data_IF_160516861130
#
_entry.id   IF_160516861130
#
_cell.length_a   1.000
_cell.length_b   1.000
_cell.length_c   1.000
_cell.angle_alpha   90.00
_cell.angle_beta   90.00
_cell.angle_gamma   90.00
#
_symmetry.space_group_name_H-M   'P 1'
#
loop_
_entity.id
_entity.type
_entity.pdbx_description
1 polymer ?
#
# COMPACT_ATOMS: atom_id res chain seq x y z
N UNK A 1 2.01 -10.21 12.73
CA UNK A 1 2.95 -9.66 12.49
C UNK A 1 3.82 -9.86 13.34
N UNK A 2 4.27 -10.66 14.74
CA UNK A 2 5.79 -11.26 14.81
C UNK A 2 6.50 -11.88 14.33
N UNK A 3 5.79 -12.55 13.12
CA UNK A 3 7.12 -13.85 12.61
C UNK A 3 7.30 -12.80 11.30
N UNK A 4 6.70 -11.74 10.49
CA UNK A 4 6.93 -11.01 9.50
C UNK A 4 7.94 -9.70 9.99
N UNK A 5 7.59 -9.30 11.55
CA UNK A 5 8.60 -9.03 12.20
C UNK A 5 10.45 -9.06 12.49
N UNK A 6 9.95 -10.72 12.59
CA UNK A 6 11.19 -11.58 12.87
C UNK A 6 12.15 -11.56 11.18
N UNK A 7 11.07 -11.69 10.14
CA UNK A 7 11.68 -11.75 8.94
C UNK A 7 12.54 -11.04 8.00
N UNK A 8 11.45 -9.41 8.55
CA UNK A 8 12.21 -8.25 7.74
C UNK A 8 13.26 -7.68 8.88
N UNK A 9 12.81 -7.66 10.35
CA UNK A 9 13.58 -6.93 10.90
C UNK A 9 12.78 -5.75 11.34
N UNK A 10 12.52 -5.27 12.78
CA UNK A 10 11.79 -4.37 13.70
C UNK A 10 11.71 -2.89 12.74
N UNK A 11 13.15 -2.45 12.86
CA UNK A 11 13.03 -1.08 12.40
C UNK A 11 12.50 -0.85 10.80
N UNK A 12 13.05 -2.10 9.86
CA UNK A 12 12.66 -1.97 8.81
C UNK A 12 10.82 -2.05 8.19
N UNK A 13 10.65 -3.00 9.42
CA UNK A 13 9.22 -3.09 9.15
C UNK A 13 8.10 -1.78 9.82
N UNK A 14 8.93 -1.03 10.91
CA UNK A 14 8.39 0.65 11.43
C UNK A 14 8.24 1.48 10.43
N UNK A 15 9.86 1.48 9.94
CA UNK A 15 9.28 2.57 8.69
C UNK A 15 8.28 2.53 6.89
N UNK A 16 8.14 0.64 7.24
CA UNK A 16 7.49 0.53 6.29
C UNK A 16 5.61 1.06 7.02
N UNK A 17 5.27 0.43 7.78
CA UNK A 17 4.39 0.74 8.28
C UNK A 17 3.94 2.26 8.63
N UNK A 18 5.14 3.12 9.06
CA UNK A 18 4.95 4.36 9.02
C UNK A 18 4.46 4.99 8.09
N UNK A 19 5.05 4.91 6.78
CA UNK A 19 5.52 5.18 5.40
C UNK A 19 4.36 5.14 4.70
N UNK A 20 3.40 3.94 4.83
CA UNK A 20 2.33 3.31 3.88
C UNK A 20 1.20 4.16 4.58
N UNK A 21 1.29 4.61 5.86
CA UNK A 21 0.18 4.56 7.14
C UNK A 21 -0.22 6.29 6.46
N UNK A 22 1.01 6.93 6.43
CA UNK A 22 1.16 8.29 6.55
C UNK A 22 0.42 8.70 4.96
N UNK A 23 0.93 8.10 3.96
CA UNK A 23 0.83 8.50 2.74
C UNK A 23 -0.57 7.69 1.90
N UNK A 24 -1.15 6.59 2.80
CA UNK A 24 -2.36 6.37 2.40
C UNK A 24 -3.49 7.29 3.10
N UNK A 25 -3.45 7.36 4.54
CA UNK A 25 -4.09 8.55 4.88
C UNK A 25 -4.11 10.13 4.37
N UNK A 26 -2.83 10.44 4.06
CA UNK A 26 -2.86 11.95 3.09
C UNK A 26 -3.55 11.94 1.90
N UNK A 27 -3.76 10.37 1.15
CA UNK A 27 -4.12 10.53 -0.12
C UNK A 27 -5.71 10.31 0.18
N UNK A 28 -6.11 9.60 1.46
CA UNK A 28 -7.62 9.85 2.13
C UNK A 28 -8.08 11.23 1.94
N UNK A 29 -6.78 11.86 2.73
CA UNK A 29 -7.62 13.60 3.18
C UNK A 29 -7.84 14.59 1.75
N UNK A 30 -7.07 13.74 0.54
CA UNK A 30 -7.41 14.58 -0.64
C UNK A 30 -8.30 14.45 -1.12
N UNK A 31 -9.33 12.88 -1.03
CA UNK A 31 -9.75 12.60 -2.17
C UNK A 31 -11.51 12.64 -1.76
N UNK A 32 -11.64 12.59 -0.43
CA UNK A 32 -12.51 12.63 0.93
C UNK A 32 -12.23 13.27 1.69
N UNK A 33 -11.79 14.89 1.55
CA UNK A 33 -11.97 15.80 2.70
C UNK A 33 -12.74 16.28 3.43
N UNK A 34 -14.42 15.69 3.08
CA UNK A 34 -14.99 15.86 3.94
C UNK A 34 -15.72 14.96 5.21
N UNK A 35 -15.29 13.59 5.40
CA UNK A 35 -15.22 12.34 6.33
C UNK A 35 -13.90 12.43 6.37
N UNK A 36 -13.92 12.54 8.04
CA UNK A 36 -12.64 12.26 8.50
C UNK A 36 -12.01 11.20 9.10
N UNK A 37 -11.54 10.41 7.77
CA UNK A 37 -11.37 8.92 8.50
C UNK A 37 -9.92 8.89 8.70
N UNK A 38 -9.68 8.19 10.28
CA UNK A 38 -8.56 7.75 10.36
C UNK A 38 -8.39 6.28 11.15
N UNK A 39 -7.10 5.46 10.42
CA UNK A 39 -7.11 4.03 11.13
C UNK A 39 -5.97 3.76 10.57
N UNK A 40 -5.76 2.40 10.57
CA UNK A 40 -4.56 1.98 10.27
C UNK A 40 -5.18 1.23 8.81
N UNK A 41 -5.94 1.38 8.26
CA UNK A 41 -6.20 0.70 7.01
C UNK A 41 -5.22 0.84 6.05
N UNK A 42 -4.38 2.15 5.45
CA UNK A 42 -3.46 2.13 5.03
C UNK A 42 -2.75 1.71 5.16
N UNK A 43 -1.86 0.90 6.38
CA UNK A 43 -0.84 1.19 7.21
C UNK A 43 -0.68 -1.07 6.96
N UNK A 44 -2.11 -1.60 7.22
CA UNK A 44 -2.42 -2.57 7.31
C UNK A 44 -2.41 -3.28 5.30
N UNK A 45 -2.99 -2.35 4.32
CA UNK A 45 -2.84 -2.48 3.49
C UNK A 45 -1.32 -2.33 2.51
N UNK A 46 -0.25 -1.83 3.13
CA UNK A 46 1.39 -1.84 3.25
C UNK A 46 1.57 -2.86 4.04
N UNK A 47 1.05 -3.78 4.75
CA UNK A 47 1.87 -4.89 5.38
C UNK A 47 1.33 -5.99 4.71
N UNK A 48 0.08 -5.58 3.78
CA UNK A 48 -0.39 -7.14 3.11
C UNK A 48 0.37 -7.09 1.52
N UNK A 49 0.74 -5.75 1.21
CA UNK A 49 1.53 -5.75 -0.03
C UNK A 49 3.38 -6.15 -0.03
N UNK A 50 3.83 -6.00 1.49
CA UNK A 50 4.95 -6.59 2.00
C UNK A 50 4.78 -7.72 2.05
N UNK A 51 3.88 -8.18 2.38
CA UNK A 51 4.04 -10.14 2.39
C UNK A 51 3.74 -10.55 0.93
N UNK A 52 3.28 -9.84 -0.37
CA UNK A 52 3.20 -10.31 -1.56
C UNK A 52 4.55 -10.17 -2.45
N UNK A 53 5.28 -9.14 -2.06
CA UNK A 53 6.63 -9.29 -2.66
C UNK A 53 7.32 -9.96 -1.82
N UNK A 54 7.19 -10.39 -0.18
CA UNK A 54 8.05 -11.63 0.72
C UNK A 54 8.12 -12.86 -0.16
N UNK A 55 6.56 -12.86 -1.24
CA UNK A 55 6.53 -14.23 -1.72
C UNK A 55 7.26 -14.03 -3.32
N UNK A 56 7.02 -12.69 -3.66
CA UNK A 56 7.68 -12.61 -4.95
C UNK A 56 9.10 -13.24 -5.23
N UNK A 57 9.91 -12.49 -3.66
CA UNK A 57 11.55 -13.09 -3.89
C UNK A 57 11.23 -14.07 -3.53
N UNK A 58 11.06 -14.85 -2.57
CA UNK A 58 11.31 -16.17 -2.57
C UNK A 58 10.32 -17.03 -3.35
N UNK A 59 10.06 -17.30 -4.52
CA UNK A 59 9.44 -17.80 -5.39
C UNK A 59 10.19 -18.90 -5.97
N UNK A 60 11.70 -19.18 -6.17
CA UNK A 60 12.40 -20.13 -6.19
C UNK A 60 12.14 -20.72 -5.44
N UNK A 61 12.56 -20.57 -4.19
CA UNK A 61 12.18 -21.60 -2.59
C UNK A 61 11.45 -21.86 -2.48
N UNK A 62 9.73 -22.01 -2.98
CA UNK A 62 8.92 -22.02 -2.41
C UNK A 62 8.32 -23.05 -3.26
N UNK A 63 7.74 -24.55 -2.71
CA UNK A 63 7.00 -25.55 -3.22
C UNK A 63 5.82 -25.52 -3.91
N UNK A 64 5.20 -24.27 -3.81
CA UNK A 64 3.77 -23.89 -4.16
C UNK A 64 3.56 -22.20 -4.27
N UNK A 65 4.42 -21.82 -4.86
CA UNK A 65 4.01 -20.04 -4.98
C UNK A 65 3.00 -19.31 -5.07
N UNK A 66 2.09 -19.93 -6.46
CA UNK A 66 0.76 -19.50 -6.82
C UNK A 66 -0.21 -19.66 -5.62
N UNK A 67 -0.53 -20.86 -4.79
CA UNK A 67 -1.35 -20.78 -4.42
C UNK A 67 -0.89 -19.86 -3.08
N UNK A 68 -0.28 -19.45 -2.57
CA UNK A 68 0.47 -18.49 -1.40
C UNK A 68 0.22 -17.29 -1.96
N UNK A 69 0.55 -16.67 -3.52
CA UNK A 69 0.19 -15.48 -3.64
C UNK A 69 -1.10 -15.14 -4.17
N UNK A 70 -1.81 -16.53 -4.66
CA UNK A 70 -3.48 -16.37 -4.98
C UNK A 70 -3.61 -16.06 -3.63
N UNK A 71 -3.81 -16.82 -2.69
CA UNK A 71 -4.29 -16.82 -0.85
C UNK A 71 -4.70 -15.04 -0.95
N UNK A 72 -3.01 -14.41 -0.83
CA UNK A 72 -2.69 -13.21 -0.08
C UNK A 72 -3.27 -12.19 -1.40
N UNK A 73 -3.73 -12.31 -2.72
CA UNK A 73 -3.98 -11.67 -3.47
C UNK A 73 -5.84 -11.45 -3.38
N UNK A 74 -6.58 -12.78 -3.08
CA UNK A 74 -7.77 -12.61 -3.02
C UNK A 74 -8.14 -12.20 -1.85
N UNK A 75 -7.24 -12.21 -0.58
CA UNK A 75 -7.70 -11.21 0.79
C UNK A 75 -7.83 -9.65 0.53
N UNK A 76 -6.46 -9.23 -0.26
CA UNK A 76 -6.64 -8.02 -0.95
C UNK A 76 -7.60 -7.70 -1.90
N UNK A 77 -7.86 -8.18 -2.87
CA UNK A 77 -9.04 -8.15 -3.81
C UNK A 77 -10.65 -7.95 -2.51
N UNK A 78 -10.85 -8.92 -1.90
CA UNK A 78 -11.96 -9.04 -0.93
C UNK A 78 -11.65 -8.01 0.11
N UNK A 79 -10.95 -7.27 0.56
CA UNK A 79 -11.15 -6.09 1.52
C UNK A 79 -10.87 -4.70 1.00
N UNK A 80 -11.01 -4.79 -0.50
CA UNK A 80 -10.97 -3.50 -1.41
C UNK A 80 -12.53 -4.07 -1.89
N UNK A 81 -13.31 -4.98 -2.03
CA UNK A 81 -14.50 -5.09 -2.39
C UNK A 81 -15.78 -4.85 -1.31
N UNK A 82 -15.12 -5.08 0.09
CA UNK A 82 -15.84 -5.03 1.38
C UNK A 82 -15.85 -3.81 1.59
N UNK A 83 -14.43 -2.63 1.09
CA UNK A 83 -14.48 -1.76 1.44
C UNK A 83 -15.26 -0.11 0.54
N UNK A 84 -15.99 -0.74 -0.30
CA UNK A 84 -17.19 -0.29 -0.64
C UNK A 84 -17.94 0.27 0.43
N UNK A 85 -18.01 -0.88 1.58
CA UNK A 85 -19.21 -0.53 2.58
C UNK A 85 -18.58 0.76 3.17
N UNK A 86 -19.94 1.76 3.74
CA UNK A 86 -19.80 2.26 4.53
C UNK A 86 -18.72 2.34 6.01
N UNK A 87 -18.07 3.56 6.22
CA UNK A 87 -17.03 3.17 6.94
C UNK A 87 -15.56 2.76 6.49
N UNK A 88 -15.22 1.97 5.67
CA UNK A 88 -14.39 1.73 5.18
C UNK A 88 -13.54 2.66 3.93
N UNK A 89 -12.19 2.86 4.43
CA UNK A 89 -11.30 4.23 3.14
C UNK A 89 -10.70 3.23 2.20
N UNK A 90 -11.10 2.98 1.29
CA UNK A 90 -10.74 2.63 -0.19
C UNK A 90 -9.68 3.46 -0.76
N UNK A 91 -9.76 4.53 -0.24
CA UNK A 91 -8.28 5.22 -1.02
C UNK A 91 -7.15 5.41 -0.11
N UNK A 92 -6.79 4.95 1.25
CA UNK A 92 -6.46 4.91 2.23
C UNK A 92 -5.54 4.23 2.12
N UNK A 93 -6.27 2.46 1.75
CA UNK A 93 -6.07 1.11 1.34
C UNK A 93 -5.22 0.96 0.29
N UNK A 94 -5.90 1.41 -0.73
CA UNK A 94 -5.66 1.87 -2.09
C UNK A 94 -3.98 2.38 -2.68
N UNK A 95 -3.82 3.53 -1.71
CA UNK A 95 -2.30 4.35 -2.09
C UNK A 95 -1.53 3.85 -0.96
N UNK A 96 -1.87 3.49 0.48
CA UNK A 96 -1.26 2.44 1.37
C UNK A 96 -0.57 1.10 0.65
N UNK A 97 -1.33 0.50 -0.21
CA UNK A 97 -1.06 -0.90 -0.83
C UNK A 97 0.11 -0.20 -1.74
N UNK A 98 -0.10 0.77 -2.94
CA UNK A 98 1.10 1.05 -3.61
C UNK A 98 2.39 1.83 -3.05
N UNK A 99 2.14 2.73 -1.93
CA UNK A 99 3.12 3.16 -0.97
C UNK A 99 4.02 1.87 -0.13
N UNK A 100 3.08 0.92 -0.02
CA UNK A 100 3.87 -0.40 0.69
C UNK A 100 4.54 -1.46 -0.22
N UNK A 101 3.63 -1.68 -1.44
CA UNK A 101 4.30 -2.34 -2.07
C UNK A 101 5.41 -1.85 -3.05
N UNK A 102 6.03 -0.68 -3.03
CA UNK A 102 7.44 0.17 -3.74
C UNK A 102 8.43 0.07 -2.52
N UNK A 103 7.74 0.62 -1.22
CA UNK A 103 8.75 0.15 0.09
C UNK A 103 8.86 -0.48 0.43
N UNK A 104 8.55 -1.90 0.31
CA UNK A 104 8.97 -3.20 0.38
C UNK A 104 10.42 -3.17 -0.24
N UNK A 105 9.89 -3.47 -1.31
CA UNK A 105 11.09 -3.00 -2.73
C UNK A 105 12.21 -2.81 -2.17
N UNK A 106 12.11 -1.53 -1.96
CA UNK A 106 12.98 -0.63 -1.54
C UNK A 106 14.04 -1.30 0.02
N UNK A 107 13.72 -1.99 0.40
CA UNK A 107 13.94 -2.26 2.59
C UNK A 107 13.87 -3.80 2.27
N UNK A 108 13.30 -4.41 1.72
CA UNK A 108 13.56 -5.68 2.00
C UNK A 108 14.90 -6.48 1.92
N UNK A 109 15.44 -7.05 2.68
CA UNK A 109 16.70 -7.98 2.42
C UNK A 109 16.60 -8.93 1.43
N UNK A 110 17.30 -8.94 -0.09
CA UNK A 110 17.03 -9.78 -1.20
C UNK A 110 18.07 -10.70 -0.72
N UNK A 111 17.86 -11.82 -1.09
CA UNK A 111 19.14 -13.38 -1.10
C UNK A 111 19.22 -13.34 -2.44
N UNK A 112 20.83 -12.57 -2.56
CA UNK A 112 21.00 -12.42 -4.23
C UNK A 112 22.08 -13.23 -4.33
N UNK A 113 22.14 -14.29 -5.49
CA UNK A 113 23.29 -15.54 -5.31
C UNK A 113 24.31 -14.80 -6.32
N UNK A 114 24.27 -14.01 -6.79
CA UNK A 114 25.30 -13.58 -7.96
C UNK A 114 25.65 -12.24 -8.37
N UNK A 115 27.14 -11.43 -8.58
CA UNK A 115 27.40 -10.17 -8.68
C UNK A 115 26.52 -9.05 -9.60
N UNK A 116 26.56 -9.85 -11.00
CA UNK A 116 25.52 -8.99 -12.06
C UNK A 116 24.08 -9.13 -12.06
N UNK A 117 23.08 -9.89 -10.70
CA UNK A 117 22.19 -9.80 -10.54
C UNK A 117 22.08 -8.70 -9.23
N UNK A 118 22.83 -8.35 -8.96
CA UNK A 118 23.04 -7.16 -7.11
C UNK A 118 23.07 -6.19 -8.20
N UNK A 119 23.45 -5.34 -9.11
CA UNK A 119 23.34 -4.30 -9.73
C UNK A 119 22.01 -3.95 -10.22
N UNK A 120 21.12 -4.67 -10.90
CA UNK A 120 20.08 -4.48 -11.56
C UNK A 120 19.46 -4.36 -10.19
N UNK A 121 19.74 -5.12 -8.90
CA UNK A 121 18.44 -4.88 -8.02
C UNK A 121 18.70 -3.69 -7.19
N UNK A 122 20.09 -3.47 -7.23
CA UNK A 122 20.21 -2.29 -6.69
C UNK A 122 19.63 -0.92 -7.41
N UNK A 123 19.74 -1.14 -8.88
CA UNK A 123 19.22 -0.22 -10.03
C UNK A 123 17.53 -0.28 -9.39
N UNK A 124 17.04 -1.28 -9.29
CA UNK A 124 15.68 -1.52 -8.70
C UNK A 124 15.42 -0.34 -7.53
N UNK A 125 15.82 -0.83 -6.61
CA UNK A 125 15.91 -0.51 -5.07
C UNK A 125 16.03 1.26 -5.50
N UNK A 126 16.68 1.78 -6.10
CA UNK A 126 16.93 3.16 -6.38
C UNK A 126 15.88 3.96 -7.12
N UNK A 127 15.37 3.35 -7.93
CA UNK A 127 14.11 3.36 -9.22
C UNK A 127 12.84 3.47 -8.15
N UNK A 128 12.90 2.34 -7.37
CA UNK A 128 11.33 2.17 -6.65
C UNK A 128 11.81 3.61 -5.76
N UNK A 129 12.74 3.57 -4.70
CA UNK A 129 12.95 4.65 -3.65
C UNK A 129 12.36 6.20 -4.42
N UNK A 130 12.83 6.05 -5.73
CA UNK A 130 12.71 7.88 -6.23
C UNK A 130 11.58 7.65 -6.37
N UNK A 131 10.78 6.91 -7.41
CA UNK A 131 9.34 6.68 -7.03
C UNK A 131 8.58 7.11 -6.37
N UNK A 132 8.53 6.45 -5.12
CA UNK A 132 7.90 6.98 -3.47
C UNK A 132 7.99 7.94 -3.31
N UNK A 133 9.27 8.97 -3.18
CA UNK A 133 9.87 9.67 -2.92
C UNK A 133 8.82 10.58 -3.86
N UNK A 134 8.45 10.58 -5.19
CA UNK A 134 7.65 11.26 -6.49
C UNK A 134 7.03 11.57 -5.59
N UNK A 135 6.28 10.25 -5.80
CA UNK A 135 4.82 9.73 -5.53
C UNK A 135 4.40 10.67 -3.95
N UNK A 136 5.17 10.38 -3.23
CA UNK A 136 4.82 11.13 -1.62
C UNK A 136 4.69 12.66 -1.68
N UNK A 137 5.51 13.70 -2.69
CA UNK A 137 5.93 14.81 -2.88
C UNK A 137 4.53 15.25 -3.40
N UNK A 138 4.41 14.24 -4.94
CA UNK A 138 3.14 15.00 -5.64
C UNK A 138 1.68 14.97 -4.56
N UNK A 139 1.47 13.81 -3.66
CA UNK A 139 0.52 13.53 -3.28
C UNK A 139 0.49 15.19 -2.07
N UNK A 140 1.77 15.26 -1.31
CA UNK A 140 1.96 16.97 -0.64
C UNK A 140 1.77 18.17 -1.45
N UNK A 141 1.53 18.11 -2.59
CA UNK A 141 1.57 19.04 -3.84
C UNK A 141 0.07 19.08 -3.95
N UNK A 142 -0.52 18.35 -3.90
CA UNK A 142 -1.73 18.27 -4.52
C UNK A 142 -2.44 18.65 -3.28
N UNK A 143 -2.27 18.34 -1.85
CA UNK A 143 -2.95 18.81 -0.81
C UNK A 143 -2.38 20.05 -0.60
N UNK A 144 -1.36 20.94 -1.09
CA UNK A 144 -1.62 22.32 -0.51
C UNK A 144 -1.67 23.26 -1.66
N UNK A 145 -1.17 22.56 -3.01
CA UNK A 145 -1.64 23.61 -4.43
C UNK A 145 -2.80 23.87 -5.51
N UNK A 146 -3.07 22.63 -4.98
CA UNK A 146 -4.66 22.38 -5.70
C UNK A 146 -5.61 21.53 -5.50
N UNK A 147 -5.98 21.64 -3.97
CA UNK A 147 -6.98 20.92 -2.90
C UNK A 147 -8.08 20.34 -3.98
N UNK A 148 -8.32 19.14 -4.21
CA UNK A 148 -9.47 18.55 -5.06
C UNK A 148 -10.89 18.65 -4.36
N UNK A 149 -11.60 19.85 -4.42
CA UNK A 149 -12.66 20.00 -3.60
C UNK A 149 -14.03 19.20 -4.15
N UNK A 150 -13.80 19.13 -5.45
CA UNK A 150 -15.37 18.73 -6.20
C UNK A 150 -14.89 17.43 -7.02
N UNK A 151 -14.51 16.47 -6.31
CA UNK A 151 -14.90 15.03 -7.21
C UNK A 151 -16.13 14.53 -6.21
N UNK A 152 -16.71 14.47 -7.17
CA UNK A 152 -18.16 13.50 -6.30
C UNK A 152 -18.16 12.08 -6.87
N UNK A 153 -16.73 11.94 -8.33
CA UNK A 153 -16.77 10.67 -8.34
C UNK A 153 -15.71 9.36 -7.47
N UNK A 154 -14.83 10.37 -6.51
CA UNK A 154 -14.35 9.83 -6.05
C UNK A 154 -15.24 9.49 -4.52
N UNK A 155 -15.83 9.92 -4.25
CA UNK A 155 -16.64 9.59 -3.12
C UNK A 155 -17.52 8.02 -3.67
N UNK A 156 -17.71 7.83 -4.62
CA UNK A 156 -18.11 6.46 -5.32
C UNK A 156 -17.12 5.57 -5.02
N UNK A 157 -15.79 5.61 -4.78
CA UNK A 157 -14.93 5.04 -4.71
C UNK A 157 -14.85 4.16 -3.26
N UNK A 158 -15.05 5.05 -2.38
CA UNK A 158 -14.89 4.83 -1.09
C UNK A 158 -16.93 4.03 -0.35
N UNK A 159 -17.61 4.73 -0.96
CA UNK A 159 -18.99 4.28 -0.68
C UNK A 159 -19.77 4.33 -1.85
N UNK A 160 -20.43 3.05 -2.57
CA UNK A 160 -21.40 2.49 -3.53
C UNK A 160 -22.80 3.24 -2.75
N UNK A 161 -23.67 4.21 -3.31
CA UNK A 161 -24.93 4.71 -3.16
C UNK A 161 -26.21 3.53 -3.39
N UNK A 162 -25.99 2.19 -2.62
CA UNK A 162 -26.97 1.32 -2.94
C UNK A 162 -28.26 1.56 -2.68
N UNK A 163 -28.45 2.96 -1.08
CA UNK A 163 -29.85 2.95 -0.77
C UNK A 163 -29.24 4.81 -0.42
N UNK A 164 -30.30 5.51 -0.30
CA UNK A 164 -30.03 6.83 -0.02
C UNK A 164 -29.77 7.36 1.37
N UNK A 165 -29.72 7.00 2.51
CA UNK A 165 -29.24 6.75 3.44
C UNK A 165 -27.65 5.57 3.97
N UNK A 166 -27.18 5.04 3.00
CA UNK A 166 -26.13 4.24 3.08
C UNK A 166 -24.95 4.75 2.75
N UNK A 167 -24.57 6.10 2.26
CA UNK A 167 -23.08 6.64 2.19
C UNK A 167 -23.82 8.36 2.61
N UNK A 168 -24.34 8.78 3.64
CA UNK A 168 -24.88 9.70 4.36
C UNK A 168 -23.99 10.38 5.17
#
# INVERSE_FOLDING_TARGET
>A
MRDVEKLTGTLRLIILYLGSGVAGNLASAIFVPYRADVGPAGANSGLLACLIVEILNMWPMLQHPYYALFKHLLIAVLLFIIGLLPWFDNFSSFFGFIFGFLLSYAILPYISVGEYERQKKIFLIWVCLITTVFLFLLLVIFFYIIPVYDCEICGYFNCLPLTRDFCS
#
